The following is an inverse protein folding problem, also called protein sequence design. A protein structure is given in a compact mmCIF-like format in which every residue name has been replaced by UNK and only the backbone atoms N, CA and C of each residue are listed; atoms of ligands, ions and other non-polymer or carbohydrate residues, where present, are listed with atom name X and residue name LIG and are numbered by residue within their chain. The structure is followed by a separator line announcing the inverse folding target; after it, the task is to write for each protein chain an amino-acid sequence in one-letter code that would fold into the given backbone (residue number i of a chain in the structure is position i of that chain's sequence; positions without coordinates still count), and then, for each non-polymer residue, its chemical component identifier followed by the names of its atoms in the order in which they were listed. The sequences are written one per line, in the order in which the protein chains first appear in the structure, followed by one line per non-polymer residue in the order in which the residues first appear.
data_IF_015596596302
#
_entry.id   IF_015596596302
#
_cell.length_a   1.000
_cell.length_b   1.000
_cell.length_c   1.000
_cell.angle_alpha   90.00
_cell.angle_beta   90.00
_cell.angle_gamma   90.00
#
_symmetry.space_group_name_H-M   'P 1'
#
loop_
_entity.id
_entity.type
_entity.pdbx_description
1 polymer ?
#
# COMPACT_ATOMS: atom_id res chain seq x y z
N UNK A 1 59.75 -9.74 8.02
CA UNK A 1 59.08 -8.25 7.93
C UNK A 1 57.59 -8.52 7.54
N UNK A 2 56.59 -8.50 8.41
CA UNK A 2 55.43 -8.42 7.81
C UNK A 2 55.38 -7.02 7.05
N UNK A 3 55.06 -7.03 6.17
CA UNK A 3 54.50 -5.40 5.22
C UNK A 3 53.90 -4.67 5.60
N UNK A 4 54.58 -3.37 6.11
CA UNK A 4 53.34 -2.32 6.85
C UNK A 4 52.47 -2.01 5.46
N UNK A 5 52.70 -2.29 4.11
CA UNK A 5 51.58 -1.57 3.01
C UNK A 5 50.61 -2.89 3.35
N UNK A 6 51.15 -3.88 2.93
CA UNK A 6 49.93 -4.89 3.77
C UNK A 6 49.15 -4.50 4.69
N UNK A 7 49.42 -4.68 5.92
CA UNK A 7 48.66 -4.16 6.91
C UNK A 7 47.89 -2.78 6.21
N UNK A 8 48.46 -1.83 6.33
CA UNK A 8 47.40 -1.08 5.96
C UNK A 8 46.51 -1.22 4.53
N UNK A 9 46.57 -1.84 3.99
CA UNK A 9 45.55 -2.29 2.89
C UNK A 9 44.47 -3.21 3.42
N UNK A 10 44.69 -4.12 4.49
CA UNK A 10 44.01 -4.76 4.99
C UNK A 10 42.80 -3.87 5.62
N UNK A 11 43.46 -2.86 6.83
CA UNK A 11 43.03 -2.03 7.66
C UNK A 11 42.10 -0.94 6.64
N UNK A 12 42.13 -0.43 5.41
CA UNK A 12 40.98 -0.12 4.42
C UNK A 12 40.47 -0.71 4.14
N UNK A 13 40.65 -1.78 3.64
CA UNK A 13 39.33 -2.78 3.62
C UNK A 13 38.69 -3.36 4.33
N UNK A 14 38.62 -3.21 5.78
CA UNK A 14 38.25 -3.34 6.61
C UNK A 14 37.30 -1.88 7.28
N UNK A 15 37.71 -1.08 7.18
CA UNK A 15 37.18 0.17 7.35
C UNK A 15 36.11 0.72 5.92
N UNK A 16 36.48 -0.23 4.93
CA UNK A 16 35.34 0.54 3.46
C UNK A 16 34.48 -0.85 3.52
N UNK A 17 34.29 -2.15 4.04
CA UNK A 17 33.43 -3.04 3.77
C UNK A 17 32.48 -2.75 5.04
N UNK A 18 32.87 -2.30 6.35
CA UNK A 18 32.61 -1.83 7.84
C UNK A 18 31.57 -0.66 7.51
N UNK A 19 32.08 0.58 6.42
CA UNK A 19 31.01 1.58 6.51
C UNK A 19 29.83 1.29 5.21
N UNK A 20 30.26 0.75 4.75
CA UNK A 20 28.94 0.14 3.48
C UNK A 20 28.30 -0.65 4.27
N UNK A 21 28.38 -1.38 5.41
CA UNK A 21 27.31 -2.48 6.15
C UNK A 21 26.99 -1.41 6.89
N UNK A 22 27.49 -0.47 7.80
CA UNK A 22 26.86 0.38 8.58
C UNK A 22 26.02 1.02 7.87
N UNK A 23 26.10 1.80 6.41
CA UNK A 23 25.30 2.25 5.39
C UNK A 23 24.02 1.75 5.32
N UNK A 24 24.05 0.22 4.78
CA UNK A 24 23.12 -0.40 4.49
C UNK A 24 22.15 -0.72 5.82
N UNK A 25 22.78 -0.79 7.13
CA UNK A 25 21.90 -0.84 8.09
C UNK A 25 21.17 0.12 8.52
N UNK A 26 21.64 1.50 8.90
CA UNK A 26 21.07 2.82 8.81
C UNK A 26 20.32 2.84 7.98
N UNK A 27 20.25 3.03 6.80
CA UNK A 27 19.31 2.74 5.74
C UNK A 27 17.75 2.28 5.86
N UNK A 28 18.27 0.99 6.43
CA UNK A 28 17.36 -0.35 6.72
C UNK A 28 16.61 0.27 7.85
N UNK A 29 16.98 0.32 8.91
CA UNK A 29 16.53 1.37 9.96
C UNK A 29 15.49 2.67 9.61
N UNK A 30 16.00 3.42 9.07
CA UNK A 30 15.50 4.43 8.70
C UNK A 30 14.45 4.52 8.10
N UNK A 31 13.87 3.64 6.91
CA UNK A 31 12.92 2.91 6.35
C UNK A 31 11.81 2.08 6.79
N UNK A 32 12.47 1.23 7.82
CA UNK A 32 11.71 0.79 8.68
C UNK A 32 10.50 1.91 10.07
N UNK A 33 11.29 2.88 10.40
CA UNK A 33 11.16 3.91 11.12
C UNK A 33 9.57 4.87 10.34
N UNK A 34 10.15 5.01 8.82
CA UNK A 34 9.36 5.53 8.30
C UNK A 34 8.13 4.99 7.91
N UNK A 35 8.16 3.73 7.57
CA UNK A 35 7.14 2.65 7.19
C UNK A 35 6.17 2.33 8.43
N UNK A 36 7.06 2.20 9.97
CA UNK A 36 6.43 2.65 11.12
C UNK A 36 5.13 3.78 11.45
N UNK A 37 5.91 4.78 10.98
CA UNK A 37 5.29 6.37 11.21
C UNK A 37 4.32 6.66 9.76
N UNK A 38 4.44 6.26 9.12
CA UNK A 38 3.63 6.29 8.17
C UNK A 38 2.20 5.37 7.79
N UNK A 39 1.95 4.30 8.61
CA UNK A 39 1.10 3.86 8.76
C UNK A 39 -0.26 4.19 9.34
N UNK A 40 -1.12 5.06 8.79
CA UNK A 40 -2.47 5.89 9.14
C UNK A 40 -3.39 4.75 8.66
N UNK A 41 -3.88 4.55 10.12
CA UNK A 41 -4.93 3.54 10.05
C UNK A 41 -4.92 2.57 10.75
N UNK A 42 -5.87 1.18 11.26
CA UNK A 42 -5.83 -0.34 11.76
C UNK A 42 -5.00 -1.35 11.02
N UNK A 43 -4.22 -1.95 11.18
CA UNK A 43 -4.09 -3.15 10.47
C UNK A 43 -4.93 -4.46 10.95
N UNK A 44 -6.43 -4.88 10.02
CA UNK A 44 -6.61 -5.81 10.03
C UNK A 44 -6.32 -7.07 9.70
N UNK A 45 -6.45 -8.19 10.11
CA UNK A 45 -6.14 -9.54 10.34
C UNK A 45 -5.92 -9.74 8.90
N UNK A 46 -5.38 -10.66 7.97
CA UNK A 46 -5.36 -10.87 6.84
C UNK A 46 -6.71 -12.09 6.37
N UNK A 47 -7.20 -11.98 5.21
CA UNK A 47 -8.64 -12.85 5.34
C UNK A 47 -8.16 -14.06 3.72
N UNK A 48 -6.85 -13.69 3.35
CA UNK A 48 -6.16 -14.52 2.25
C UNK A 48 -6.62 -13.72 0.82
N UNK A 49 -6.20 -14.54 0.05
CA UNK A 49 -6.31 -14.20 -1.48
C UNK A 49 -6.92 -15.13 -2.73
N UNK A 50 -8.27 -15.78 -2.21
CA UNK A 50 -8.48 -16.90 -2.68
C UNK A 50 -9.49 -16.01 -3.47
N UNK A 51 -9.14 -16.90 -4.89
CA UNK A 51 -10.09 -16.20 -6.08
C UNK A 51 -11.63 -17.80 -6.20
N UNK A 52 -12.19 -16.33 -6.17
CA UNK A 52 -13.59 -17.32 -6.32
C UNK A 52 -14.60 -16.72 -7.54
N UNK A 53 -15.87 -17.35 -7.86
CA UNK A 53 -16.35 -16.96 -8.98
C UNK A 53 -17.17 -15.72 -9.05
N UNK A 54 -17.26 -14.98 -9.71
CA UNK A 54 -18.77 -14.16 -9.43
C UNK A 54 -19.59 -14.34 -9.60
N UNK A 55 -20.39 -13.81 -8.34
CA UNK A 55 -21.96 -14.01 -7.70
C UNK A 55 -22.22 -15.52 -6.71
N UNK A 56 -20.41 -16.24 -6.39
CA UNK A 56 -20.02 -17.12 -5.95
C UNK A 56 -20.35 -16.59 -4.37
N UNK A 57 -21.05 -17.22 -3.02
CA UNK A 57 -21.09 -16.55 -1.76
C UNK A 57 -19.68 -17.07 -0.85
N UNK A 58 -19.40 -15.92 -0.28
CA UNK A 58 -18.19 -16.60 0.74
C UNK A 58 -18.04 -15.57 2.05
N UNK A 59 -17.53 -15.78 2.92
CA UNK A 59 -17.29 -14.91 3.92
C UNK A 59 -17.46 -13.92 3.90
N UNK A 60 -17.72 -13.22 5.15
CA UNK A 60 -18.03 -11.74 5.11
C UNK A 60 -16.75 -11.13 5.57
N UNK A 61 -16.07 -9.84 5.08
CA UNK A 61 -15.30 -9.15 4.98
C UNK A 61 -15.23 -9.05 7.03
N UNK A 62 -13.73 -8.79 7.10
CA UNK A 62 -13.60 -8.20 8.60
C UNK A 62 -13.19 -6.90 8.57
N UNK A 63 -13.86 -5.65 7.32
CA UNK A 63 -13.34 -4.65 7.62
C UNK A 63 -13.75 -3.59 6.39
N UNK A 64 -14.51 -2.66 7.01
CA UNK A 64 -14.96 -1.58 5.59
C UNK A 64 -14.46 -0.38 5.41
N UNK A 65 -13.36 -0.06 4.31
CA UNK A 65 -13.83 -1.26 3.03
C UNK A 65 -12.49 -2.34 3.60
N UNK A 66 -13.13 -3.34 2.57
CA UNK A 66 -12.17 -4.62 2.60
C UNK A 66 -11.14 -4.37 2.52
N UNK A 67 -10.11 -5.53 2.78
CA UNK A 67 -8.07 -4.94 2.65
C UNK A 67 -7.63 -6.50 2.18
N UNK A 68 -8.22 -7.52 2.26
CA UNK A 68 -8.09 -8.63 2.20
C UNK A 68 -9.37 -9.79 2.09
N UNK A 69 -9.11 -10.94 1.46
CA UNK A 69 -10.24 -11.78 1.43
C UNK A 69 -10.52 -12.63 0.02
N UNK A 70 -11.62 -13.45 0.25
CA UNK A 70 -11.91 -14.07 -1.35
C UNK A 70 -12.36 -12.65 -2.40
N UNK A 71 -11.93 -13.29 -4.19
CA UNK A 71 -11.99 -12.17 -4.44
C UNK A 71 -12.42 -12.31 -5.81
N UNK A 72 -12.58 -11.73 -7.16
CA UNK A 72 -12.44 -12.16 -8.36
C UNK A 72 -11.47 -12.11 -9.07
N UNK A 73 -11.38 -13.00 -10.03
CA UNK A 73 -9.60 -12.89 -10.49
C UNK A 73 -9.60 -11.67 -11.52
N UNK A 74 -11.10 -11.07 -12.00
CA UNK A 74 -10.53 -9.83 -12.69
C UNK A 74 -10.17 -8.50 -11.45
N UNK A 75 -10.01 -7.09 -12.49
CA UNK A 75 -9.25 -6.28 -11.58
C UNK A 75 -10.78 -5.00 -11.87
N UNK A 76 -10.87 -4.20 -11.34
CA UNK A 76 -11.29 -2.85 -11.02
C UNK A 76 -10.22 -2.17 -11.83
N UNK A 77 -10.13 -1.69 -13.31
CA UNK A 77 -9.50 -0.77 -13.75
C UNK A 77 -9.09 0.52 -13.38
N UNK A 78 -7.66 1.42 -13.39
CA UNK A 78 -7.53 2.78 -12.82
C UNK A 78 -8.81 3.99 -12.90
N UNK A 79 -8.25 5.01 -12.40
CA UNK A 79 -9.08 5.57 -12.30
C UNK A 79 -10.24 5.99 -11.23
N UNK A 80 -11.21 7.02 -11.76
CA UNK A 80 -11.87 7.84 -11.07
C UNK A 80 -13.42 7.01 -11.12
N UNK A 81 -14.71 6.15 -10.00
CA UNK A 81 -15.30 5.45 -10.71
C UNK A 81 -16.55 6.48 -10.55
N UNK A 82 -17.24 6.23 -11.43
CA UNK A 82 -18.49 7.42 -11.35
C UNK A 82 -19.66 6.21 -10.65
N UNK A 83 -19.56 4.63 -10.88
CA UNK A 83 -20.52 3.71 -10.29
C UNK A 83 -19.77 2.73 -9.87
N UNK A 84 -20.67 2.53 -8.67
CA UNK A 84 -20.18 1.04 -8.00
C UNK A 84 -19.37 0.30 -8.83
N UNK A 85 -18.97 -0.53 -7.75
CA UNK A 85 -17.23 -1.18 -8.38
C UNK A 85 -17.45 -2.66 -7.45
N UNK A 86 -17.69 -3.51 -7.72
CA UNK A 86 -17.61 -4.63 -6.89
C UNK A 86 -16.21 -4.92 -5.72
N UNK A 87 -16.64 -5.03 -4.67
CA UNK A 87 -15.15 -5.18 -3.11
C UNK A 87 -14.30 -5.83 -4.51
N UNK A 88 -14.71 -7.22 -4.59
CA UNK A 88 -13.54 -8.46 -4.89
C UNK A 88 -13.28 -7.80 -6.33
N UNK A 89 -13.63 -7.10 -7.02
CA UNK A 89 -12.74 -6.39 -8.10
C UNK A 89 -11.73 -5.56 -7.80
N UNK A 90 -11.97 -4.52 -6.76
CA UNK A 90 -11.29 -3.86 -5.92
C UNK A 90 -10.26 -4.53 -5.47
N UNK A 91 -10.42 -5.52 -4.67
CA UNK A 91 -9.15 -6.56 -3.74
C UNK A 91 -8.26 -6.73 -4.48
N UNK A 92 -8.79 -7.83 -5.72
CA UNK A 92 -8.01 -8.15 -7.06
C UNK A 92 -7.07 -7.06 -7.28
N UNK A 93 -7.66 -5.30 -7.66
CA UNK A 93 -6.71 -4.38 -7.89
C UNK A 93 -6.05 -4.50 -7.36
N UNK A 94 -5.82 -4.05 -5.61
CA UNK A 94 -5.14 -4.10 -4.95
C UNK A 94 -4.31 -5.06 -4.52
N UNK A 95 -3.79 -6.63 -4.74
CA UNK A 95 -3.34 -7.63 -4.66
C UNK A 95 -2.20 -7.28 -6.04
N UNK A 96 -2.99 -6.46 -6.90
CA UNK A 96 -1.91 -5.84 -7.74
C UNK A 96 -1.36 -4.86 -8.00
N UNK A 97 -1.03 -4.45 -6.88
CA UNK A 97 -0.27 -2.90 -6.33
C UNK A 97 -1.02 -1.73 -6.38
N UNK A 98 -2.51 -1.51 -6.45
CA UNK A 98 -3.02 -0.81 -6.85
C UNK A 98 -3.50 0.13 -5.42
N UNK A 99 -3.20 1.69 -5.14
CA UNK A 99 -3.84 2.24 -3.87
C UNK A 99 -5.57 2.19 -4.10
N UNK A 100 -6.05 2.51 -3.13
CA UNK A 100 -7.82 2.51 -3.12
C UNK A 100 -7.96 3.96 -2.57
N UNK A 101 -8.59 4.62 -2.99
CA UNK A 101 -9.35 6.07 -1.69
C UNK A 101 -10.30 5.99 -2.17
N UNK A 102 -11.12 5.52 -1.06
CA UNK A 102 -12.57 5.51 -0.75
C UNK A 102 -13.34 7.03 -0.40
N UNK A 103 -14.02 7.80 -0.53
CA UNK A 103 -14.33 8.65 0.40
C UNK A 103 -16.59 8.39 0.34
N UNK A 104 -16.68 8.66 1.92
CA UNK A 104 -18.23 8.67 1.94
C UNK A 104 -19.13 8.94 0.78
N UNK A 105 -19.94 8.37 0.37
CA UNK A 105 -21.41 8.68 -0.38
C UNK A 105 -22.00 10.11 0.08
N UNK A 106 -22.21 11.13 -0.58
CA UNK A 106 -23.26 12.16 0.03
C UNK A 106 -21.67 13.52 0.58
N UNK A 107 -20.63 13.26 0.43
CA UNK A 107 -19.79 14.55 0.72
C UNK A 107 -20.03 15.70 -0.07
N UNK A 108 -19.53 17.37 0.56
CA UNK A 108 -19.80 17.74 0.03
C UNK A 108 -18.76 17.86 -1.55
N UNK A 109 -19.43 18.30 -2.54
CA UNK A 109 -18.71 18.31 -3.88
C UNK A 109 -17.15 19.04 -3.78
N UNK A 110 -17.22 20.09 -2.85
CA UNK A 110 -15.86 20.62 -2.75
C UNK A 110 -14.70 20.03 -2.14
N UNK A 111 -15.23 19.08 -1.34
CA UNK A 111 -14.29 18.00 -0.18
C UNK A 111 -13.87 16.99 -1.78
N UNK A 112 -14.95 16.41 -2.15
CA UNK A 112 -14.82 15.46 -3.39
C UNK A 112 -13.62 15.91 -4.00
N UNK A 113 -13.81 17.00 -4.73
CA UNK A 113 -12.63 17.82 -5.78
C UNK A 113 -11.07 18.28 -4.96
N UNK A 114 -10.96 18.17 -3.75
CA UNK A 114 -9.93 18.21 -3.09
C UNK A 114 -9.22 16.78 -3.09
N UNK A 115 -10.06 15.80 -2.98
CA UNK A 115 -9.34 14.14 -3.43
C UNK A 115 -9.21 13.96 -4.23
N UNK A 116 -9.66 14.75 -5.21
CA UNK A 116 -9.57 14.17 -7.20
C UNK A 116 -8.32 15.06 -7.36
N UNK A 117 -8.28 15.96 -6.58
CA UNK A 117 -6.92 17.04 -6.60
C UNK A 117 -5.77 16.14 -6.61
N UNK A 118 -5.58 16.08 -5.36
CA UNK A 118 -4.77 15.43 -5.08
C UNK A 118 -4.24 13.65 -5.36
N UNK A 119 -5.23 12.87 -5.19
CA UNK A 119 -5.43 11.63 -6.76
C UNK A 119 -4.96 12.25 -8.05
N UNK A 120 -5.51 13.10 -8.42
CA UNK A 120 -4.68 13.17 -10.08
C UNK A 120 -3.24 13.67 -9.40
N UNK A 121 -2.78 14.45 -8.99
CA UNK A 121 -1.51 14.65 -8.37
C UNK A 121 -0.32 13.51 -7.96
N UNK A 122 -0.62 12.67 -7.51
CA UNK A 122 -0.26 10.84 -7.03
C UNK A 122 0.04 10.23 -8.48
N UNK A 123 1.00 9.31 -8.40
CA UNK A 123 1.42 8.58 -9.14
C UNK A 123 1.18 7.30 -8.97
N UNK A 124 1.53 5.73 -9.81
CA UNK A 124 0.94 4.75 -9.59
C UNK A 124 -0.49 4.39 -10.33
N UNK A 125 -0.46 3.22 -9.95
CA UNK A 125 -1.86 2.46 -10.10
C UNK A 125 -2.76 2.61 -8.91
N UNK A 126 -4.05 3.55 -9.39
CA UNK A 126 -4.97 4.06 -8.30
C UNK A 126 -6.37 4.00 -8.49
N UNK A 127 -6.77 3.92 -7.62
CA UNK A 127 -8.64 3.58 -8.22
C UNK A 127 -9.06 4.76 -6.99
N UNK A 128 -10.36 5.56 -7.23
CA UNK A 128 -10.98 6.48 -6.32
C UNK A 128 -12.58 6.17 -6.65
N UNK A 129 -13.51 6.00 -5.71
CA UNK A 129 -14.39 5.73 -5.88
C UNK A 129 -15.81 5.84 -4.56
N UNK A 130 -16.91 6.10 -4.31
CA UNK A 130 -18.18 6.90 -3.52
C UNK A 130 -18.07 5.23 -2.61
N UNK A 131 -18.53 5.36 -1.30
CA UNK A 131 -19.34 3.88 -0.79
C UNK A 131 -19.96 4.76 0.31
N UNK A 132 -20.83 4.24 0.58
CA UNK A 132 -22.05 4.44 1.32
C UNK A 132 -21.71 4.61 2.86
N UNK A 133 -21.85 3.23 2.69
CA UNK A 133 -21.24 2.99 3.94
C UNK A 133 -20.08 2.90 5.25
N UNK A 134 -19.45 3.85 5.24
CA UNK A 134 -18.00 4.71 5.29
C UNK A 134 -18.48 4.75 6.42
N UNK A 135 -17.20 4.66 7.57
CA UNK A 135 -17.72 5.12 8.74
C UNK A 135 -17.16 6.67 9.37
N UNK A 136 -15.76 6.38 8.13
CA UNK A 136 -14.50 7.85 8.24
C UNK A 136 -15.12 8.45 6.71
N UNK A 137 -15.03 9.98 7.04
CA UNK A 137 -14.85 10.59 5.44
C UNK A 137 -14.37 9.93 4.26
N UNK A 138 -12.94 9.39 4.53
CA UNK A 138 -12.30 8.77 3.63
C UNK A 138 -11.08 7.69 4.05
N UNK A 139 -11.03 6.29 3.39
CA UNK A 139 -9.88 5.50 3.69
C UNK A 139 -9.46 5.37 2.82
#
# INVERSE_FOLDING_TARGET
MKDKTTLWIILIMLAFTGGIGWLYVSQGEKTQEKLSKSLMGEKMPDMGSVHVRPGASHAEYNSNPPTSGPHWAGVAGPGIKTEPVADELVLHSMEHGAAVVWYREGMDQSEVDKIKEAFNKSSGKKIMLSRESLDVPVA
#
